data_IF_651074977138
#
_entry.id   IF_651074977138
#
_cell.length_a   1.000
_cell.length_b   1.000
_cell.length_c   1.000
_cell.angle_alpha   90.00
_cell.angle_beta   90.00
_cell.angle_gamma   90.00
#
_symmetry.space_group_name_H-M   'P 1'
#
loop_
_entity.id
_entity.type
_entity.pdbx_description
1 polymer ?
#
# COMPACT_ATOMS: atom_id res chain seq x y z
N UNK A 1 10.69 11.60 -63.60
CA UNK A 1 12.31 11.24 -62.59
C UNK A 1 11.76 11.48 -61.12
N UNK A 2 12.30 11.08 -60.30
CA UNK A 2 12.28 10.89 -58.45
C UNK A 2 11.31 10.91 -57.55
N UNK A 3 11.19 10.56 -57.20
CA UNK A 3 10.32 10.88 -55.78
C UNK A 3 11.33 9.59 -55.20
N UNK A 4 11.72 10.08 -54.26
CA UNK A 4 12.67 9.75 -52.99
C UNK A 4 11.85 9.53 -51.59
N UNK A 5 11.94 8.34 -51.02
CA UNK A 5 11.37 8.24 -49.94
C UNK A 5 11.36 8.02 -48.51
N UNK A 6 10.58 8.74 -47.83
CA UNK A 6 10.14 8.45 -46.43
C UNK A 6 11.05 7.43 -45.16
N UNK A 7 12.20 8.17 -44.65
CA UNK A 7 12.44 7.55 -43.16
C UNK A 7 11.62 6.82 -42.30
N UNK A 8 11.46 5.65 -41.94
CA UNK A 8 11.19 4.88 -41.29
C UNK A 8 12.29 4.56 -40.38
N UNK A 9 12.22 4.84 -39.03
CA UNK A 9 13.30 4.44 -38.14
C UNK A 9 12.40 3.35 -37.52
N UNK A 10 13.45 1.91 -37.88
CA UNK A 10 13.06 0.50 -37.56
C UNK A 10 13.81 0.30 -35.76
N UNK A 11 12.90 -0.40 -35.09
CA UNK A 11 12.38 -1.05 -33.92
C UNK A 11 13.92 -2.17 -33.81
N UNK A 12 14.94 -2.15 -32.58
CA UNK A 12 15.62 -2.69 -33.23
C UNK A 12 15.15 -4.23 -31.97
N UNK A 13 15.05 -5.23 -33.07
CA UNK A 13 14.81 -6.97 -32.38
C UNK A 13 16.43 -7.23 -32.27
N UNK A 14 16.84 -7.50 -30.84
CA UNK A 14 17.91 -8.13 -30.64
C UNK A 14 17.49 -9.72 -30.51
N UNK A 15 18.10 -10.42 -31.38
CA UNK A 15 18.40 -11.58 -31.67
C UNK A 15 19.03 -12.08 -32.61
N UNK A 16 20.02 -12.36 -32.50
CA UNK A 16 21.50 -13.38 -33.28
C UNK A 16 22.92 -13.52 -32.84
N UNK A 17 23.16 -14.73 -32.25
CA UNK A 17 24.18 -15.18 -33.18
C UNK A 17 25.65 -14.90 -32.56
N UNK A 18 26.04 -15.68 -32.06
CA UNK A 18 27.70 -15.82 -32.10
C UNK A 18 28.07 -17.01 -32.51
N UNK A 19 28.67 -17.54 -33.33
CA UNK A 19 29.18 -18.59 -33.96
C UNK A 19 29.78 -19.71 -33.69
N UNK A 20 29.20 -20.66 -34.03
CA UNK A 20 29.79 -22.30 -33.96
C UNK A 20 31.17 -22.62 -34.86
N UNK A 21 32.27 -23.10 -34.17
CA UNK A 21 33.54 -23.04 -34.64
C UNK A 21 33.18 -24.73 -34.90
N UNK A 22 33.04 -25.27 -36.10
CA UNK A 22 33.44 -26.43 -36.12
C UNK A 22 34.81 -26.87 -36.17
N UNK A 23 35.03 -28.24 -35.13
CA UNK A 23 36.85 -27.84 -34.45
C UNK A 23 36.68 -29.71 -35.37
N UNK A 24 37.68 -30.19 -36.60
CA UNK A 24 38.44 -30.99 -37.21
C UNK A 24 39.17 -32.28 -36.42
N UNK A 25 38.54 -33.59 -36.23
CA UNK A 25 39.34 -34.38 -35.31
C UNK A 25 41.11 -34.51 -35.78
N UNK A 26 41.93 -33.99 -35.11
CA UNK A 26 42.78 -34.47 -35.34
C UNK A 26 43.62 -35.51 -34.58
N UNK A 27 44.17 -36.75 -35.06
CA UNK A 27 44.96 -37.87 -34.48
C UNK A 27 45.83 -37.81 -32.84
N UNK A 28 45.12 -39.50 -32.23
CA UNK A 28 45.47 -39.53 -31.66
C UNK A 28 47.28 -39.20 -31.12
N UNK A 29 47.85 -38.66 -30.14
CA UNK A 29 48.81 -38.30 -29.75
C UNK A 29 48.81 -39.50 -28.72
N UNK A 30 49.82 -40.48 -28.65
CA UNK A 30 50.04 -41.40 -27.77
C UNK A 30 50.48 -40.67 -26.25
N UNK A 31 49.61 -40.62 -25.04
CA UNK A 31 49.89 -40.49 -23.90
C UNK A 31 51.41 -41.51 -23.53
N UNK A 32 52.28 -40.41 -23.18
CA UNK A 32 53.84 -40.70 -22.72
C UNK A 32 53.38 -40.44 -21.49
N UNK A 33 53.12 -41.62 -20.48
CA UNK A 33 52.96 -41.43 -18.96
C UNK A 33 53.81 -40.75 -18.31
N UNK A 34 53.69 -39.26 -18.42
CA UNK A 34 54.50 -38.37 -17.09
C UNK A 34 53.86 -38.78 -15.90
N UNK A 35 54.42 -39.98 -14.99
CA UNK A 35 53.91 -39.99 -13.79
C UNK A 35 54.02 -38.55 -12.65
N UNK A 36 53.05 -38.11 -12.77
CA UNK A 36 52.46 -36.97 -11.67
C UNK A 36 52.25 -37.95 -10.70
N UNK A 37 52.76 -37.86 -9.20
CA UNK A 37 52.88 -38.63 -8.34
C UNK A 37 51.49 -38.54 -8.09
N UNK A 38 50.26 -40.02 -7.56
CA UNK A 38 49.42 -39.88 -7.43
C UNK A 38 49.26 -38.89 -5.89
N UNK A 39 49.93 -39.11 -5.39
CA UNK A 39 50.29 -37.85 -3.94
C UNK A 39 49.89 -36.63 -4.74
N UNK A 40 50.43 -35.68 -5.43
CA UNK A 40 49.88 -34.58 -6.06
C UNK A 40 48.34 -34.20 -6.46
N UNK A 41 48.32 -35.62 -7.14
CA UNK A 41 46.90 -34.89 -7.83
C UNK A 41 45.97 -34.93 -6.33
N UNK A 42 45.80 -36.07 -5.61
CA UNK A 42 45.24 -36.42 -4.47
C UNK A 42 45.48 -35.05 -3.23
N UNK A 43 46.82 -34.38 -3.12
CA UNK A 43 46.67 -32.85 -2.57
C UNK A 43 45.79 -31.92 -3.06
N UNK A 44 46.11 -31.55 -4.62
CA UNK A 44 45.50 -31.13 -5.05
C UNK A 44 43.93 -31.28 -5.08
N UNK A 45 43.70 -31.83 -5.14
CA UNK A 45 42.01 -32.78 -4.61
C UNK A 45 41.46 -32.37 -3.77
N UNK A 46 41.98 -32.22 -2.93
CA UNK A 46 42.06 -32.44 -1.22
C UNK A 46 41.96 -30.88 -0.78
N UNK A 47 42.69 -29.76 -1.54
CA UNK A 47 43.07 -28.43 -1.50
C UNK A 47 41.76 -27.68 -2.06
N UNK A 48 41.00 -28.21 -3.32
CA UNK A 48 40.22 -27.74 -3.79
C UNK A 48 39.20 -28.09 -3.09
N UNK A 49 38.89 -29.48 -2.36
CA UNK A 49 37.89 -28.97 -1.39
C UNK A 49 37.98 -28.68 -0.32
N UNK A 50 38.89 -28.34 0.42
CA UNK A 50 39.01 -27.68 1.46
C UNK A 50 38.54 -25.91 0.73
N UNK A 51 39.00 -25.56 -0.08
CA UNK A 51 38.63 -24.36 -1.00
C UNK A 51 37.26 -24.10 -0.90
N UNK A 52 36.82 -24.92 -1.35
CA UNK A 52 35.49 -25.16 -1.80
C UNK A 52 34.58 -25.13 -0.56
N UNK A 53 34.78 -25.87 0.48
CA UNK A 53 34.08 -26.31 1.79
C UNK A 53 34.27 -24.54 2.60
N UNK A 54 35.57 -23.69 2.59
CA UNK A 54 35.50 -22.60 3.12
C UNK A 54 34.74 -21.68 2.44
N UNK A 55 34.97 -21.78 0.73
CA UNK A 55 33.52 -20.83 0.22
C UNK A 55 31.77 -20.83 0.74
N UNK A 56 31.76 -22.30 0.71
CA UNK A 56 30.42 -22.59 1.21
C UNK A 56 30.19 -22.07 2.53
N UNK A 57 30.93 -22.21 3.62
CA UNK A 57 31.20 -21.53 4.61
C UNK A 57 30.81 -19.82 4.69
N UNK A 58 31.51 -19.03 3.92
CA UNK A 58 31.59 -18.01 3.95
C UNK A 58 29.74 -17.64 3.47
N UNK A 59 29.57 -18.59 2.29
CA UNK A 59 27.88 -18.66 1.99
C UNK A 59 26.78 -18.38 2.59
N UNK A 60 27.38 -19.76 3.63
CA UNK A 60 26.35 -20.52 4.88
C UNK A 60 26.50 -18.95 5.47
N UNK A 61 27.25 -18.70 6.11
CA UNK A 61 27.67 -17.41 7.62
C UNK A 61 26.63 -15.63 6.59
N UNK A 62 27.22 -15.83 4.95
CA UNK A 62 26.15 -14.62 4.49
C UNK A 62 24.61 -14.34 4.55
N UNK A 63 24.22 -15.82 3.86
CA UNK A 63 22.92 -16.34 4.17
C UNK A 63 22.14 -16.57 5.70
N UNK A 64 22.87 -16.96 6.57
CA UNK A 64 22.43 -16.99 8.01
C UNK A 64 22.18 -14.86 8.45
N UNK A 65 23.36 -14.83 7.84
CA UNK A 65 23.18 -13.37 8.61
C UNK A 65 21.95 -12.53 7.79
N UNK A 66 21.64 -12.58 6.50
CA UNK A 66 20.66 -11.89 6.14
C UNK A 66 19.63 -12.31 6.37
N UNK A 67 19.13 -13.53 6.51
CA UNK A 67 18.17 -14.09 7.22
C UNK A 67 17.79 -13.83 8.87
N UNK A 68 18.64 -13.67 9.71
CA UNK A 68 18.39 -12.85 11.04
C UNK A 68 18.09 -11.68 10.71
N UNK A 69 18.98 -10.70 9.76
CA UNK A 69 18.27 -9.38 9.29
C UNK A 69 16.83 -9.42 9.00
N UNK A 70 16.70 -10.62 7.90
CA UNK A 70 14.85 -10.39 7.34
C UNK A 70 14.22 -10.49 8.53
N UNK A 71 14.43 -11.49 9.73
CA UNK A 71 13.80 -11.74 11.00
C UNK A 71 13.69 -10.50 11.87
N UNK A 72 14.58 -9.69 12.02
CA UNK A 72 14.37 -8.83 13.11
C UNK A 72 13.51 -7.68 12.42
N UNK A 73 13.63 -7.53 10.90
CA UNK A 73 12.61 -6.39 9.99
C UNK A 73 11.02 -7.06 10.42
N UNK A 74 10.91 -8.29 9.88
CA UNK A 74 9.59 -8.73 10.05
C UNK A 74 9.11 -8.34 11.42
N UNK A 75 9.92 -8.49 12.85
CA UNK A 75 9.42 -8.09 13.94
C UNK A 75 9.13 -6.77 13.82
N UNK A 76 10.09 -5.72 13.57
CA UNK A 76 9.76 -4.21 13.46
C UNK A 76 8.49 -3.81 12.65
N UNK A 77 8.02 -4.72 11.37
CA UNK A 77 7.56 -4.11 10.72
C UNK A 77 6.17 -4.90 11.20
N UNK A 78 5.71 -5.81 12.00
CA UNK A 78 4.80 -6.18 12.97
C UNK A 78 4.32 -5.25 13.64
N UNK A 79 5.32 -4.91 14.92
CA UNK A 79 5.26 -3.84 15.67
C UNK A 79 4.81 -2.39 14.90
N UNK A 80 4.77 -2.16 13.70
CA UNK A 80 4.30 -0.78 13.01
C UNK A 80 3.05 -1.63 12.51
N UNK A 81 2.34 -3.03 12.46
CA UNK A 81 1.20 -2.53 11.53
C UNK A 81 0.72 -2.66 13.24
N UNK A 82 0.71 -3.29 14.35
CA UNK A 82 -0.38 -3.34 15.63
C UNK A 82 -0.59 -2.07 15.61
N UNK A 83 0.66 -1.23 16.09
CA UNK A 83 0.23 0.41 16.63
C UNK A 83 -0.33 1.56 15.54
N UNK A 84 0.09 1.30 14.24
CA UNK A 84 -0.87 1.82 13.29
C UNK A 84 -2.41 1.55 13.41
N UNK A 85 -2.79 0.08 13.47
CA UNK A 85 -4.18 -0.36 13.37
C UNK A 85 -4.84 0.28 15.19
N UNK A 86 -3.74 0.58 16.05
CA UNK A 86 -4.54 1.00 17.22
C UNK A 86 -4.42 2.43 16.63
N UNK A 87 -3.67 3.29 15.72
CA UNK A 87 -4.26 4.41 15.89
C UNK A 87 -5.31 4.68 14.72
N UNK A 88 -5.49 3.99 13.70
CA UNK A 88 -6.99 3.91 13.01
C UNK A 88 -7.80 3.63 14.29
N UNK A 89 -8.39 2.60 14.45
CA UNK A 89 -8.97 2.51 16.05
C UNK A 89 -9.47 3.67 17.38
N UNK A 90 -8.10 4.30 17.24
CA UNK A 90 -8.28 5.69 17.80
C UNK A 90 -9.04 6.73 17.07
N UNK A 91 -8.93 6.63 15.45
CA UNK A 91 -9.43 7.43 14.84
C UNK A 91 -11.08 7.39 14.54
N UNK A 92 -10.84 6.14 14.82
CA UNK A 92 -12.62 5.53 14.56
C UNK A 92 -13.99 6.20 15.47
N UNK A 93 -13.04 6.27 16.96
CA UNK A 93 -13.87 7.01 18.11
C UNK A 93 -14.25 8.29 18.18
N UNK A 94 -13.92 8.88 16.38
CA UNK A 94 -14.62 10.45 16.27
C UNK A 94 -15.76 10.49 16.86
N UNK A 95 -16.43 11.20 17.17
CA UNK A 95 -17.73 11.82 17.11
C UNK A 95 -17.92 13.13 16.73
N UNK A 96 -19.28 13.65 17.18
CA UNK A 96 -19.75 15.05 17.04
C UNK A 96 -18.61 15.99 17.96
N UNK A 97 -18.81 15.55 19.28
CA UNK A 97 -18.20 16.36 20.36
C UNK A 97 -17.21 16.07 21.05
N UNK A 98 -16.34 15.00 20.23
CA UNK A 98 -14.80 14.34 21.00
C UNK A 98 -14.06 14.51 19.50
N UNK A 99 -14.30 15.09 18.86
CA UNK A 99 -13.10 15.25 17.44
C UNK A 99 -11.85 15.33 17.72
N UNK A 100 -11.57 16.56 18.20
CA UNK A 100 -10.70 17.75 18.26
C UNK A 100 -9.88 16.26 19.58
N UNK A 101 -9.72 16.19 20.50
CA UNK A 101 -9.62 15.16 22.03
C UNK A 101 -9.15 13.77 21.10
N UNK A 102 -10.08 13.16 19.98
CA UNK A 102 -9.67 11.98 19.76
C UNK A 102 -8.71 12.23 18.74
N UNK A 103 -8.31 13.02 18.04
CA UNK A 103 -7.83 13.33 16.69
C UNK A 103 -5.85 13.93 17.60
N UNK A 104 -6.25 14.70 18.90
CA UNK A 104 -5.21 15.12 19.35
C UNK A 104 -3.71 13.53 19.52
N UNK A 105 -5.00 12.79 20.13
CA UNK A 105 -4.52 11.34 20.99
C UNK A 105 -4.06 10.25 19.76
N UNK A 106 -4.46 10.34 18.85
CA UNK A 106 -4.84 9.62 17.57
C UNK A 106 -2.94 10.45 16.78
N UNK A 107 -2.50 11.64 16.61
CA UNK A 107 -1.85 12.03 16.77
C UNK A 107 -0.60 11.75 17.11
N UNK A 108 -0.88 11.99 18.63
CA UNK A 108 0.62 11.68 19.79
C UNK A 108 0.93 10.08 19.37
N UNK A 109 -0.37 9.53 18.88
CA UNK A 109 -0.08 7.99 19.28
C UNK A 109 0.87 7.60 17.59
N UNK A 110 0.45 8.31 16.42
CA UNK A 110 1.04 8.14 15.34
C UNK A 110 2.78 8.54 15.66
N UNK A 111 2.98 9.91 15.98
CA UNK A 111 3.81 10.17 16.46
C UNK A 111 4.96 9.21 16.89
N UNK A 112 4.14 8.38 18.43
CA UNK A 112 4.99 7.36 18.72
C UNK A 112 5.17 6.06 17.85
N UNK A 113 4.37 6.02 17.24
CA UNK A 113 4.67 4.99 15.86
C UNK A 113 5.59 5.39 14.91
N UNK A 114 5.75 6.93 14.43
CA UNK A 114 6.94 7.22 13.95
C UNK A 114 8.27 7.03 14.34
N UNK A 115 8.15 7.79 15.68
CA UNK A 115 9.30 8.00 16.33
C UNK A 115 10.55 6.56 16.82
N UNK A 116 9.22 5.82 17.20
CA UNK A 116 9.60 4.81 17.97
C UNK A 116 10.03 3.25 17.27
N UNK A 117 8.45 3.00 16.70
CA UNK A 117 8.68 1.73 15.18
C UNK A 117 9.12 1.78 14.03
N UNK A 118 8.57 2.80 13.50
CA UNK A 118 9.55 3.21 12.52
C UNK A 118 10.79 3.33 12.17
N UNK A 119 11.26 4.11 13.27
CA UNK A 119 12.46 4.57 13.51
C UNK A 119 13.47 3.27 13.97
N UNK A 120 13.01 2.53 14.34
CA UNK A 120 13.58 1.25 14.66
C UNK A 120 13.72 0.27 13.27
N UNK A 121 12.31 0.16 12.58
CA UNK A 121 12.76 -0.68 11.10
C UNK A 121 13.73 0.22 10.27
N UNK A 122 13.81 1.96 9.90
CA UNK A 122 15.04 2.59 9.88
C UNK A 122 16.34 1.85 10.31
N UNK A 123 16.73 1.45 11.13
CA UNK A 123 17.82 1.32 11.85
C UNK A 123 18.27 -0.05 11.32
N UNK A 124 17.07 -0.84 11.77
CA UNK A 124 17.59 -2.43 11.02
C UNK A 124 17.52 -2.61 9.39
N UNK A 125 17.20 -1.89 8.70
CA UNK A 125 17.47 -1.53 7.54
C UNK A 125 18.45 -1.04 6.57
N UNK A 126 19.51 -0.34 8.07
CA UNK A 126 20.95 0.26 7.22
C UNK A 126 21.63 -0.36 6.49
N UNK A 127 22.14 0.55 5.08
CA UNK A 127 22.67 -0.01 4.10
C UNK A 127 21.59 -0.14 3.40
N UNK A 128 22.36 -0.55 1.96
CA UNK A 128 21.67 -0.76 0.26
C UNK A 128 20.53 -2.12 0.49
N UNK A 129 20.11 -2.38 1.19
CA UNK A 129 18.84 -3.65 1.83
C UNK A 129 17.17 -3.51 1.62
N UNK A 130 17.16 -2.10 1.08
CA UNK A 130 15.73 -1.74 0.94
C UNK A 130 14.80 -2.75 0.14
N UNK A 131 15.33 -2.70 -1.04
CA UNK A 131 14.54 -3.77 -1.81
C UNK A 131 14.62 -5.16 -2.13
N UNK A 132 15.81 -5.66 -1.36
CA UNK A 132 15.73 -7.20 -1.21
C UNK A 132 14.92 -7.44 -0.05
N UNK A 133 14.80 -6.84 1.04
CA UNK A 133 13.83 -6.87 2.18
C UNK A 133 12.41 -6.37 2.12
N UNK A 134 11.89 -5.54 1.02
CA UNK A 134 10.74 -5.07 1.03
C UNK A 134 9.56 -5.94 1.19
N UNK A 135 9.08 -7.08 0.74
CA UNK A 135 8.58 -8.34 1.37
C UNK A 135 8.47 -8.06 2.74
N UNK A 136 9.43 -8.05 3.73
CA UNK A 136 9.55 -8.19 5.40
C UNK A 136 8.80 -7.21 5.58
N UNK A 137 9.31 -5.92 5.53
CA UNK A 137 8.52 -4.20 5.78
C UNK A 137 7.44 -4.40 5.05
N UNK A 138 6.94 -4.42 3.86
CA UNK A 138 6.04 -3.48 3.38
C UNK A 138 4.79 -3.71 3.68
N UNK A 139 4.27 -5.02 4.65
CA UNK A 139 3.21 -4.40 5.07
C UNK A 139 2.91 -3.68 6.57
N UNK A 140 4.21 -3.71 7.14
CA UNK A 140 3.92 -2.54 8.76
C UNK A 140 4.23 -1.05 7.28
N UNK A 141 4.76 -0.62 6.79
CA UNK A 141 4.45 0.31 5.74
C UNK A 141 3.44 0.49 5.57
N UNK A 142 2.60 -0.20 4.93
CA UNK A 142 1.19 -0.23 4.31
C UNK A 142 0.29 0.79 5.46
N UNK A 143 0.30 -0.45 6.50
CA UNK A 143 -0.66 0.21 7.50
C UNK A 143 -0.25 1.59 7.87
N UNK A 144 1.26 1.93 7.86
CA UNK A 144 1.66 3.34 8.22
C UNK A 144 0.90 4.39 7.68
N UNK A 145 1.19 3.97 6.77
CA UNK A 145 1.07 5.12 5.11
C UNK A 145 -0.91 5.47 5.51
N UNK A 146 -1.63 4.22 5.46
CA UNK A 146 -2.98 4.10 5.84
C UNK A 146 -3.40 5.01 7.15
N UNK A 147 -2.65 4.63 8.33
CA UNK A 147 -2.88 4.98 9.43
C UNK A 147 -2.77 6.93 9.84
N UNK A 148 -1.40 7.27 8.97
CA UNK A 148 -0.89 8.86 8.87
C UNK A 148 -1.70 9.39 7.76
N UNK A 149 -2.37 8.85 6.50
CA UNK A 149 -3.28 9.45 5.71
C UNK A 149 -4.80 9.70 6.37
N UNK A 150 -4.93 8.94 7.18
CA UNK A 150 -6.34 8.39 7.79
C UNK A 150 -6.45 9.69 8.78
N UNK A 151 -5.36 10.27 9.52
CA UNK A 151 -5.63 11.37 10.33
C UNK A 151 -5.03 12.50 9.89
N UNK A 152 -4.03 12.45 8.77
CA UNK A 152 -4.48 14.00 8.14
C UNK A 152 -5.75 14.79 7.21
N UNK A 153 -6.48 13.14 6.43
CA UNK A 153 -7.79 13.52 6.16
C UNK A 153 -8.98 14.11 7.34
N UNK A 154 -8.63 13.27 8.39
CA UNK A 154 -9.67 13.84 9.46
C UNK A 154 -9.70 15.05 10.17
N UNK A 155 -8.50 15.48 10.20
CA UNK A 155 -8.07 16.70 10.61
C UNK A 155 -7.74 17.76 9.74
N UNK A 156 -7.70 18.10 8.42
CA UNK A 156 -7.69 18.76 7.46
C UNK A 156 -8.36 18.75 6.26
N UNK A 157 -9.09 17.46 6.00
CA UNK A 157 -9.94 16.97 5.41
C UNK A 157 -8.91 16.77 3.32
N UNK A 158 -7.48 16.78 3.32
CA UNK A 158 -6.69 16.47 2.83
C UNK A 158 -6.08 15.12 2.72
N UNK A 159 -5.65 15.17 1.43
CA UNK A 159 -4.15 14.22 1.11
C UNK A 159 -3.06 14.35 1.59
N UNK A 160 -2.50 12.92 2.82
CA UNK A 160 -1.09 13.24 3.26
C UNK A 160 -0.08 12.87 1.74
N UNK A 161 0.73 13.67 1.00
CA UNK A 161 1.12 12.97 -0.33
C UNK A 161 2.77 11.99 0.21
N UNK A 162 3.01 11.28 -0.75
CA UNK A 162 4.30 10.62 -0.63
C UNK A 162 5.29 11.20 -0.33
N UNK A 163 5.86 12.67 -0.98
CA UNK A 163 7.01 13.50 -0.96
C UNK A 163 7.02 14.36 0.57
N UNK A 164 5.82 14.90 1.10
CA UNK A 164 5.41 15.29 2.42
C UNK A 164 5.71 13.74 3.68
N UNK A 165 5.49 12.52 3.27
CA UNK A 165 5.36 11.22 3.90
C UNK A 165 6.43 11.00 4.45
N UNK A 166 7.68 11.29 3.25
CA UNK A 166 9.05 11.04 3.00
C UNK A 166 9.97 12.02 3.41
N UNK A 167 9.19 13.28 3.56
CA UNK A 167 9.99 14.77 4.30
C UNK A 167 10.13 13.91 5.67
N UNK A 168 8.58 13.71 6.02
CA UNK A 168 8.39 13.58 7.71
C UNK A 168 9.22 12.14 7.97
N UNK A 169 10.09 11.32 7.62
CA UNK A 169 10.77 10.06 7.56
C UNK A 169 12.01 9.96 7.54
N UNK A 170 12.44 11.59 6.46
CA UNK A 170 14.08 11.93 6.51
C UNK A 170 14.89 11.88 7.43
N UNK A 171 14.69 12.59 8.94
CA UNK A 171 15.53 13.04 9.82
C UNK A 171 15.51 11.43 10.81
N UNK A 172 14.59 10.47 10.72
CA UNK A 172 14.76 9.05 11.55
C UNK A 172 16.07 8.47 10.84
N UNK A 173 16.24 9.09 10.04
CA UNK A 173 17.70 8.44 9.34
C UNK A 173 19.09 8.81 9.80
N UNK A 174 20.09 8.05 9.74
CA UNK A 174 21.62 8.79 9.57
C UNK A 174 21.95 9.41 8.39
N UNK A 175 22.57 10.71 8.57
CA UNK A 175 22.79 11.70 7.54
C UNK A 175 23.96 10.89 6.61
N UNK A 176 24.89 9.74 7.14
CA UNK A 176 25.55 9.09 6.60
C UNK A 176 24.73 7.96 5.20
N UNK A 177 23.62 7.76 5.80
CA UNK A 177 23.24 6.18 4.94
C UNK A 177 22.33 7.00 4.28
N UNK A 178 22.25 6.19 3.64
CA UNK A 178 20.63 6.33 2.30
C UNK A 178 19.10 6.45 3.40
N UNK A 179 18.42 7.05 3.31
CA UNK A 179 17.23 6.63 3.64
C UNK A 179 16.48 6.13 3.35
N UNK A 180 15.30 6.08 4.04
CA UNK A 180 14.44 4.97 4.07
C UNK A 180 13.17 6.00 3.23
N UNK A 181 12.89 5.78 2.50
CA UNK A 181 11.90 5.78 1.64
C UNK A 181 10.69 5.34 1.48
N UNK A 182 9.66 5.26 1.63
CA UNK A 182 8.17 5.05 1.14
C UNK A 182 7.96 4.95 -0.06
N UNK A 183 7.99 3.38 -1.06
CA UNK A 183 8.31 3.07 -2.64
C UNK A 183 6.79 3.68 -2.99
N UNK A 184 6.68 4.24 -4.38
CA UNK A 184 5.19 4.27 -5.13
C UNK A 184 4.30 3.31 -4.25
N UNK A 185 4.26 2.11 -4.75
CA UNK A 185 3.87 0.59 -4.73
C UNK A 185 3.02 0.69 -2.98
N UNK A 186 4.03 1.02 -2.30
CA UNK A 186 3.75 0.88 -0.65
C UNK A 186 2.58 2.15 -0.40
N UNK A 187 3.16 2.74 -1.24
CA UNK A 187 2.05 4.54 -0.57
C UNK A 187 0.85 4.22 -1.44
N UNK A 188 0.70 3.21 -2.59
CA UNK A 188 -0.78 3.32 -2.82
C UNK A 188 -1.36 2.30 -2.67
N UNK A 189 -0.75 1.32 -2.23
CA UNK A 189 -1.91 -0.43 -1.38
C UNK A 189 -2.24 0.63 -0.13
N UNK A 190 -1.49 1.07 0.33
CA UNK A 190 -1.95 1.89 1.92
C UNK A 190 -2.75 2.88 1.89
N UNK A 191 -2.78 3.62 0.70
CA UNK A 191 -3.90 4.60 0.12
C UNK A 191 -4.98 3.97 -0.08
N UNK A 192 -4.84 2.54 -0.76
CA UNK A 192 -6.26 1.94 -1.38
C UNK A 192 -6.88 1.54 -0.15
N UNK A 193 -6.16 1.02 1.22
CA UNK A 193 -6.72 0.27 2.50
C UNK A 193 -7.37 1.29 3.21
N UNK A 194 -6.74 2.87 3.00
CA UNK A 194 -7.88 4.24 3.83
C UNK A 194 -8.82 4.38 3.11
N UNK A 195 -8.96 3.79 1.46
CA UNK A 195 -10.78 4.16 1.55
C UNK A 195 -11.81 3.11 2.24
N UNK A 196 -11.63 2.22 2.57
CA UNK A 196 -11.87 1.49 3.16
C UNK A 196 -12.44 2.18 4.48
N UNK A 197 -11.04 2.26 5.61
CA UNK A 197 -11.59 2.92 6.57
C UNK A 197 -12.47 4.09 7.08
N UNK A 198 -12.41 5.27 5.41
CA UNK A 198 -13.27 6.07 5.53
C UNK A 198 -14.51 5.95 4.96
N UNK A 199 -14.46 5.14 4.24
CA UNK A 199 -15.94 4.12 4.12
C UNK A 199 -16.80 3.76 5.35
N UNK A 200 -15.89 3.13 6.44
CA UNK A 200 -16.03 2.60 7.70
C UNK A 200 -16.75 3.77 8.48
N UNK A 201 -15.79 4.87 8.75
CA UNK A 201 -15.94 6.43 9.20
C UNK A 201 -17.40 6.76 8.56
N UNK A 202 -17.32 6.57 7.42
CA UNK A 202 -18.34 7.37 6.57
C UNK A 202 -20.01 6.86 6.82
N UNK A 203 -20.30 5.78 6.87
CA UNK A 203 -21.36 5.12 7.41
C UNK A 203 -21.71 5.38 9.23
N UNK A 204 -20.49 4.91 9.98
CA UNK A 204 -20.63 5.57 11.36
C UNK A 204 -21.29 7.08 11.48
N UNK A 205 -20.65 8.08 10.62
CA UNK A 205 -20.85 9.90 10.77
C UNK A 205 -22.62 9.82 9.62
N UNK A 206 -23.04 8.66 8.99
CA UNK A 206 -24.15 8.72 8.65
C UNK A 206 -25.60 8.24 9.64
N UNK A 207 -25.11 7.21 10.63
CA UNK A 207 -25.77 7.02 11.73
C UNK A 207 -25.92 8.02 12.89
N UNK A 208 -24.98 8.93 12.93
CA UNK A 208 -24.77 10.07 13.74
C UNK A 208 -25.46 11.36 13.26
N UNK A 209 -26.19 11.20 11.98
CA UNK A 209 -27.14 12.36 11.26
C UNK A 209 -25.85 13.36 10.78
N UNK A 210 -24.36 13.24 10.59
CA UNK A 210 -23.50 14.11 9.64
C UNK A 210 -23.34 13.67 8.28
N UNK A 211 -24.42 13.71 7.56
CA UNK A 211 -24.28 12.88 6.23
C UNK A 211 -23.50 14.19 5.00
N UNK A 212 -23.32 15.40 5.67
CA UNK A 212 -22.48 16.22 4.95
C UNK A 212 -21.28 15.90 5.48
N UNK A 213 -20.52 15.18 6.33
CA UNK A 213 -19.69 14.81 6.48
C UNK A 213 -18.96 13.29 5.53
N UNK A 214 -20.27 12.90 5.90
CA UNK A 214 -19.89 11.07 4.54
C UNK A 214 -19.83 11.69 3.11
N UNK A 215 -20.55 12.62 2.70
CA UNK A 215 -20.20 13.03 1.44
C UNK A 215 -18.69 13.88 1.15
N UNK A 216 -18.50 14.22 1.66
CA UNK A 216 -17.15 14.94 2.12
C UNK A 216 -16.17 13.84 1.69
N UNK A 217 -16.44 12.78 2.68
CA UNK A 217 -15.56 11.47 2.90
C UNK A 217 -15.82 11.09 1.05
N UNK A 218 -17.65 11.02 0.66
CA UNK A 218 -17.42 10.24 -0.86
C UNK A 218 -16.46 10.69 -2.02
N UNK A 219 -16.86 12.26 -1.39
CA UNK A 219 -16.01 12.71 -3.08
C UNK A 219 -14.33 12.39 -2.66
N UNK A 220 -13.73 12.78 -1.67
CA UNK A 220 -12.57 12.40 -1.54
C UNK A 220 -12.30 10.96 -1.96
N UNK A 221 -12.75 10.00 -1.70
CA UNK A 221 -12.62 9.05 -2.21
C UNK A 221 -12.80 8.31 -3.69
N UNK A 222 -13.94 9.26 -4.04
CA UNK A 222 -14.12 9.16 -5.78
C UNK A 222 -13.06 9.99 -6.72
N UNK A 223 -12.39 11.04 -5.66
CA UNK A 223 -11.10 11.72 -6.33
C UNK A 223 -9.83 10.82 -6.16
N UNK A 224 -9.42 10.06 -5.39
CA UNK A 224 -8.86 8.97 -5.24
C UNK A 224 -9.19 7.60 -6.41
N UNK A 225 -10.21 7.12 -6.20
CA UNK A 225 -10.24 6.05 -7.56
C UNK A 225 -10.23 6.90 -8.34
N UNK A 226 -10.39 8.04 -9.07
CA UNK A 226 -10.47 8.48 -10.34
C UNK A 226 -8.90 8.64 -10.61
N UNK A 227 -7.97 9.53 -10.00
CA UNK A 227 -6.85 9.59 -10.13
C UNK A 227 -5.95 7.85 -10.08
N UNK A 228 -6.33 6.69 -9.53
CA UNK A 228 -6.21 5.73 -9.42
C UNK A 228 -6.11 4.60 -10.82
N UNK A 229 -7.31 4.66 -11.36
CA UNK A 229 -7.94 4.48 -12.64
C UNK A 229 -7.10 4.64 -13.37
N UNK A 230 -6.78 6.08 -13.42
CA UNK A 230 -5.70 6.13 -14.82
C UNK A 230 -4.07 5.48 -14.50
N UNK A 231 -3.35 5.39 -12.93
CA UNK A 231 -1.80 4.74 -13.12
C UNK A 231 -2.26 3.64 -12.96
N UNK A 232 -3.46 2.47 -12.15
CA UNK A 232 -3.18 1.14 -12.01
C UNK A 232 -3.10 0.54 -13.56
N UNK A 233 -3.27 0.84 -14.37
CA UNK A 233 -3.09 -0.04 -15.77
C UNK A 233 -1.96 0.16 -16.31
N UNK A 234 -0.80 1.37 -15.71
CA UNK A 234 0.74 1.13 -16.23
C UNK A 234 1.15 0.82 -15.12
N UNK A 235 0.68 0.09 -13.71
CA UNK A 235 1.73 -0.73 -12.94
C UNK A 235 2.37 -1.81 -13.37
N UNK A 236 3.37 -2.39 -13.24
CA UNK A 236 3.72 -3.21 -13.24
C UNK A 236 2.94 -4.56 -11.92
N UNK A 237 2.35 -5.85 -12.37
CA UNK A 237 2.08 -6.74 -11.61
C UNK A 237 0.73 -6.35 -10.74
N UNK A 238 0.20 -5.38 -10.99
CA UNK A 238 -1.18 -4.93 -10.82
C UNK A 238 -2.41 -5.64 -9.91
N UNK A 239 -1.85 -6.83 -9.97
CA UNK A 239 -3.00 -7.88 -9.74
C UNK A 239 -3.59 -7.56 -8.27
N UNK A 240 -2.69 -6.96 -6.94
CA UNK A 240 -3.10 -6.80 -6.01
C UNK A 240 -3.88 -5.10 -5.97
N UNK A 241 -3.42 -4.54 -6.76
CA UNK A 241 -4.28 -3.10 -6.76
C UNK A 241 -5.44 -3.37 -7.75
N UNK A 242 -5.38 -4.53 -8.58
CA UNK A 242 -6.85 -4.28 -9.24
C UNK A 242 -7.79 -4.96 -8.37
N UNK A 243 -8.07 -5.88 -7.55
CA UNK A 243 -8.42 -5.94 -6.13
C UNK A 243 -8.96 -5.03 -5.23
N UNK A 244 -7.93 -4.01 -5.22
CA UNK A 244 -7.83 -2.97 -4.65
C UNK A 244 -8.81 -2.26 -4.93
N UNK A 245 -8.89 -1.53 -5.92
CA UNK A 245 -9.85 -0.65 -7.03
C UNK A 245 -11.51 -1.44 -6.87
N UNK A 246 -11.52 -2.50 -7.18
CA UNK A 246 -12.94 -3.41 -6.59
C UNK A 246 -13.49 -3.11 -5.37
N UNK A 247 -12.44 -3.29 -4.63
CA UNK A 247 -13.32 -3.20 -3.26
C UNK A 247 -13.09 -0.96 -3.06
N UNK A 248 -11.99 -0.50 -3.57
CA UNK A 248 -12.73 0.70 -3.45
C UNK A 248 -13.80 1.73 -4.05
N UNK A 249 -14.20 0.70 -5.02
CA UNK A 249 -15.33 0.66 -5.58
C UNK A 249 -16.80 0.52 -5.27
N UNK A 250 -16.46 -0.64 -4.94
CA UNK A 250 -17.89 -1.39 -3.28
C UNK A 250 -17.63 -0.05 -2.14
N UNK A 251 -16.41 0.51 -2.04
CA UNK A 251 -16.96 1.40 -0.59
C UNK A 251 -17.41 2.41 -0.89
N UNK A 252 -17.32 3.34 -2.42
CA UNK A 252 -17.51 4.23 -2.90
C UNK A 252 -19.24 4.32 -2.74
N UNK A 253 -19.91 3.15 -3.31
CA UNK A 253 -20.87 2.69 -3.68
C UNK A 253 -21.64 2.49 -2.50
N UNK A 254 -21.31 1.94 -0.98
CA UNK A 254 -21.79 1.39 0.48
C UNK A 254 -22.20 2.96 0.70
N UNK A 255 -21.31 4.07 0.71
CA UNK A 255 -21.64 5.38 1.04
C UNK A 255 -22.77 5.84 0.16
N UNK A 256 -22.48 6.18 -0.74
CA UNK A 256 -23.64 7.23 -2.04
C UNK A 256 -24.99 6.28 -1.55
N UNK A 257 -25.44 4.82 -1.52
CA UNK A 257 -26.69 4.19 -0.90
C UNK A 257 -26.70 4.45 0.38
N UNK A 258 -25.87 4.53 1.07
CA UNK A 258 -26.36 5.13 2.59
C UNK A 258 -26.43 6.54 3.10
N UNK A 259 -26.00 7.08 2.20
CA UNK A 259 -26.67 8.99 2.05
C UNK A 259 -27.96 8.69 1.22
N UNK A 260 -27.80 7.90 0.21
CA UNK A 260 -29.23 8.06 -0.92
C UNK A 260 -30.90 7.53 0.56
N UNK A 261 -30.20 6.54 0.98
CA UNK A 261 -31.40 5.98 1.73
C UNK A 261 -31.49 6.77 2.89
N UNK A 262 -30.74 7.56 3.78
CA UNK A 262 -31.21 8.75 4.66
C UNK A 262 -32.23 9.47 3.60
N UNK A 263 -31.56 10.41 2.64
CA UNK A 263 -32.42 11.14 2.06
C UNK A 263 -34.17 10.82 1.81
N UNK A 264 -33.77 9.95 0.97
CA UNK A 264 -35.18 9.80 0.71
C UNK A 264 -36.31 9.19 1.79
N UNK A 265 -35.57 8.32 3.15
CA UNK A 265 -36.86 8.56 4.75
C UNK A 265 -36.91 9.96 5.36
N UNK A 266 -35.66 10.36 5.37
CA UNK A 266 -35.82 11.77 5.51
C UNK A 266 -36.99 13.04 5.13
N UNK A 267 -37.15 12.50 3.48
CA UNK A 267 -37.81 13.30 2.92
C UNK A 267 -39.64 12.51 2.74
N UNK A 268 -39.73 11.18 2.94
CA UNK A 268 -40.95 10.52 3.73
C UNK A 268 -41.80 11.38 4.64
N UNK A 269 -40.90 12.02 5.68
CA UNK A 269 -41.09 12.75 7.36
C UNK A 269 -41.02 14.12 6.89
N UNK A 270 -42.44 14.79 6.24
CA UNK A 270 -42.64 15.98 6.16
C UNK A 270 -43.51 15.63 7.15
N UNK A 271 -43.11 16.44 8.35
CA UNK A 271 -44.63 17.41 9.69
C UNK A 271 -45.56 17.69 8.91
N UNK A 272 -46.97 16.55 8.32
CA UNK A 272 -47.93 17.24 8.02
C UNK A 272 -48.87 18.35 9.40
N UNK A 273 -48.21 19.23 9.60
CA UNK A 273 -48.80 20.36 10.36
C UNK A 273 -48.42 21.81 9.41
N UNK A 274 -50.06 22.22 9.49
CA UNK A 274 -50.03 23.56 8.36
C UNK A 274 -51.14 23.59 7.64
N UNK A 275 -52.87 22.83 8.12
CA UNK A 275 -54.13 23.05 7.96
C UNK A 275 -55.06 22.96 9.44
N UNK A 276 -54.00 24.13 10.34
CA UNK A 276 -55.48 24.32 10.97
C UNK A 276 -56.69 25.26 10.51
N UNK A 277 -57.66 25.11 9.46
CA UNK A 277 -58.50 25.59 8.88
C UNK A 277 -59.78 24.94 9.77
N UNK A 278 -60.38 25.86 10.36
CA UNK A 278 -61.49 25.89 10.92
C UNK A 278 -62.68 25.06 10.51
N UNK A 279 -63.86 24.81 11.29
CA UNK A 279 -65.20 24.81 11.17
C UNK A 279 -65.32 23.56 9.84
N UNK A 280 -66.20 22.28 10.44
CA UNK A 280 -66.94 21.19 10.01
C UNK A 280 -67.94 21.78 10.42
N UNK A 281 -69.06 22.17 9.66
CA UNK A 281 -70.31 23.08 9.86
C UNK A 281 -70.91 21.60 9.56
N UNK A 282 -71.66 21.31 10.71
CA UNK A 282 -72.65 19.76 10.45
C UNK A 282 -73.67 20.58 9.95
N UNK A 283 -74.14 20.46 8.57
CA UNK A 283 -75.06 20.57 7.36
C UNK A 283 -75.47 18.73 7.54
N UNK A 284 -76.92 18.56 8.20
CA UNK A 284 -78.17 18.77 8.36
C UNK A 284 -79.09 17.74 7.25
N UNK A 285 -79.08 16.65 7.99
CA UNK A 285 -80.26 15.44 7.67
C UNK A 285 -81.39 16.41 8.20
N UNK A 286 -82.39 16.29 7.54
CA UNK A 286 -84.23 16.19 8.17
C UNK A 286 -84.67 14.89 8.09
N UNK A 287 -84.72 14.51 9.41
CA UNK A 287 -85.98 13.52 9.71
C UNK A 287 -87.35 13.56 8.75
N UNK A 288 -87.47 12.36 8.50
CA UNK A 288 -89.23 12.20 7.74
C UNK A 288 -89.34 10.90 8.38
N UNK A 289 -89.78 10.50 9.72
CA UNK A 289 -90.83 9.60 10.13
C UNK A 289 -92.82 9.84 9.27
N UNK A 290 -93.08 9.90 8.46
CA UNK A 290 -94.43 9.14 8.55
C UNK A 290 -94.86 8.72 6.95
#
# INVERSE_FOLDING_TARGET
>A
MHREPMMRSPIFKLQRMIFVTACKPQRIHQWTTLQSSATEARTMATEIKSSLKDAFGKYADFLNNLNEKRERVVKASRDITINSKKVIFQVHRISKFNKEEVLEKAEKDLAVVTNQYVSRLVKELQGSDFWKLRRAYSPGVQEYVEAATLCKFCKTGTLLNLDEMNAILLPLSDPSQEPLQINALDYLLGLADLTGELMRLAIGRISDGEIEYAEKICKFIQEIHRELTLVVPLMDDSHDMKIKMEVMLQSVMKIENACFSVHVRGSEYIPMLGSSDQSYSLMGMPDMDL
#
